data_IF_804509147747
#
_entry.id   IF_804509147747
#
_cell.length_a   1.000
_cell.length_b   1.000
_cell.length_c   1.000
_cell.angle_alpha   90.00
_cell.angle_beta   90.00
_cell.angle_gamma   90.00
#
_symmetry.space_group_name_H-M   'P 1'
#
loop_
_entity.id
_entity.type
_entity.pdbx_description
1 polymer ?
#
# COMPACT_ATOMS: atom_id res chain seq x y z
N UNK A 1 -25.99 -26.02 -76.77
CA UNK A 1 -26.82 -25.58 -75.43
C UNK A 1 -28.35 -24.72 -75.95
N UNK A 2 -29.26 -25.03 -75.92
CA UNK A 2 -30.46 -24.25 -75.85
C UNK A 2 -30.20 -22.67 -75.55
N UNK A 3 -29.84 -21.87 -76.59
CA UNK A 3 -29.86 -20.01 -76.07
C UNK A 3 -30.57 -19.74 -74.82
N UNK A 4 -31.86 -20.38 -74.53
CA UNK A 4 -33.02 -20.00 -73.70
C UNK A 4 -32.29 -20.58 -71.81
N UNK A 5 -31.26 -21.62 -72.17
CA UNK A 5 -30.74 -22.06 -70.45
C UNK A 5 -29.76 -21.37 -70.23
N UNK A 6 -28.92 -20.58 -71.35
CA UNK A 6 -27.99 -19.95 -71.26
C UNK A 6 -27.60 -18.66 -70.12
N UNK A 7 -29.30 -18.04 -70.72
CA UNK A 7 -29.44 -16.73 -70.22
C UNK A 7 -30.12 -16.88 -68.68
N UNK A 8 -30.81 -17.86 -68.54
CA UNK A 8 -30.75 -18.79 -67.27
C UNK A 8 -29.52 -18.64 -66.15
N UNK A 9 -28.94 -19.67 -66.79
CA UNK A 9 -27.65 -19.16 -66.03
C UNK A 9 -26.94 -18.22 -65.56
N UNK A 10 -26.70 -17.32 -66.83
CA UNK A 10 -26.37 -15.79 -66.56
C UNK A 10 -26.99 -15.33 -65.47
N UNK A 11 -28.59 -15.17 -64.91
CA UNK A 11 -28.86 -15.24 -64.13
C UNK A 11 -28.87 -15.16 -62.51
N UNK A 12 -28.61 -16.37 -62.90
CA UNK A 12 -28.62 -17.73 -61.17
C UNK A 12 -27.24 -17.10 -61.08
N UNK A 13 -26.41 -16.74 -61.67
CA UNK A 13 -24.61 -16.54 -61.81
C UNK A 13 -24.57 -14.73 -60.74
N UNK A 14 -25.64 -14.26 -61.18
CA UNK A 14 -25.69 -12.72 -60.79
C UNK A 14 -26.11 -12.88 -59.52
N UNK A 15 -27.34 -13.33 -59.44
CA UNK A 15 -27.90 -13.89 -58.25
C UNK A 15 -26.87 -14.45 -57.39
N UNK A 16 -25.94 -15.50 -57.62
CA UNK A 16 -24.86 -16.33 -56.57
C UNK A 16 -23.71 -15.23 -56.05
N UNK A 17 -23.86 -14.04 -56.91
CA UNK A 17 -22.37 -13.12 -56.58
C UNK A 17 -23.06 -12.00 -55.63
N UNK A 18 -24.38 -11.78 -56.04
CA UNK A 18 -24.89 -10.99 -55.03
C UNK A 18 -25.20 -11.40 -53.86
N UNK A 19 -25.58 -12.58 -53.41
CA UNK A 19 -25.30 -12.87 -52.14
C UNK A 19 -24.85 -13.29 -51.56
N UNK A 20 -23.33 -14.03 -51.95
CA UNK A 20 -22.06 -13.80 -51.52
C UNK A 20 -21.38 -12.69 -51.20
N UNK A 21 -22.08 -11.30 -51.89
CA UNK A 21 -21.16 -10.09 -51.73
C UNK A 21 -22.07 -9.85 -50.78
N UNK A 22 -23.70 -9.74 -50.18
CA UNK A 22 -23.92 -9.80 -49.20
C UNK A 22 -23.49 -10.14 -47.62
N UNK A 23 -23.62 -11.62 -47.86
CA UNK A 23 -22.82 -12.42 -46.64
C UNK A 23 -20.83 -12.29 -46.30
N UNK A 24 -20.41 -11.30 -47.56
CA UNK A 24 -19.00 -11.06 -47.33
C UNK A 24 -18.90 -10.02 -46.48
N UNK A 25 -20.03 -9.13 -46.38
CA UNK A 25 -19.44 -7.86 -45.55
C UNK A 25 -18.96 -7.89 -44.26
N UNK A 26 -18.20 -8.21 -43.92
CA UNK A 26 -17.52 -8.50 -42.75
C UNK A 26 -18.04 -6.89 -42.44
N UNK A 27 -18.55 -7.28 -40.88
CA UNK A 27 -18.80 -6.14 -40.12
C UNK A 27 -17.10 -6.03 -38.71
N UNK A 28 -16.89 -4.66 -39.45
CA UNK A 28 -15.54 -4.49 -38.59
C UNK A 28 -16.34 -4.00 -36.98
N UNK A 29 -16.20 -5.44 -36.38
CA UNK A 29 -15.69 -4.75 -34.45
C UNK A 29 -15.24 -4.31 -34.12
N UNK A 30 -15.80 -2.85 -34.04
CA UNK A 30 -14.90 -1.47 -33.51
C UNK A 30 -14.88 -2.36 -31.94
N UNK A 31 -13.43 -2.87 -31.76
CA UNK A 31 -13.02 -2.96 -30.78
C UNK A 31 -12.98 -1.63 -29.79
N UNK A 32 -13.85 -0.84 -28.62
CA UNK A 32 -13.62 0.29 -28.08
C UNK A 32 -12.39 0.32 -27.54
N UNK A 33 -11.18 -0.39 -27.98
CA UNK A 33 -9.91 -0.39 -26.45
C UNK A 33 -9.77 0.74 -26.61
N UNK A 34 -10.13 1.44 -24.89
CA UNK A 34 -9.85 2.75 -24.23
C UNK A 34 -8.13 2.69 -24.32
N UNK A 35 -7.51 3.01 -24.78
CA UNK A 35 -6.09 3.34 -24.87
C UNK A 35 -5.92 4.63 -24.50
N UNK A 36 -4.78 4.52 -23.16
CA UNK A 36 -4.05 5.92 -22.71
C UNK A 36 -2.19 5.60 -22.77
N UNK A 37 -2.34 6.55 -23.20
CA UNK A 37 -0.47 6.94 -23.23
C UNK A 37 0.48 6.61 -21.52
N UNK A 38 0.85 5.62 -21.53
CA UNK A 38 1.78 5.79 -19.97
C UNK A 38 2.65 6.56 -20.27
N UNK A 39 2.72 7.13 -18.38
CA UNK A 39 3.16 8.03 -18.00
C UNK A 39 4.42 7.60 -16.58
N UNK A 40 5.75 7.63 -16.84
CA UNK A 40 6.54 7.77 -15.89
C UNK A 40 6.74 8.80 -14.68
N UNK A 41 6.67 8.41 -13.21
CA UNK A 41 7.13 9.36 -12.29
C UNK A 41 7.89 8.71 -11.17
N UNK A 42 7.76 9.53 -10.26
CA UNK A 42 8.73 8.81 -9.17
C UNK A 42 7.33 8.06 -8.00
N UNK A 43 7.57 6.64 -8.37
CA UNK A 43 6.53 6.06 -7.14
C UNK A 43 7.10 5.78 -6.32
N UNK A 44 6.14 6.31 -5.12
CA UNK A 44 6.90 6.34 -3.65
C UNK A 44 6.12 4.79 -2.93
N UNK A 45 6.83 3.98 -2.18
CA UNK A 45 6.08 2.70 -1.41
C UNK A 45 6.21 3.40 0.15
N UNK A 46 5.63 3.87 0.76
CA UNK A 46 5.58 4.17 2.11
C UNK A 46 4.66 2.84 3.03
N UNK A 47 5.85 2.27 4.02
CA UNK A 47 5.36 1.49 5.32
C UNK A 47 4.65 2.11 5.93
N UNK A 48 3.39 1.91 6.58
CA UNK A 48 2.66 2.53 8.02
C UNK A 48 3.38 1.31 9.15
N UNK A 49 3.70 1.88 9.70
CA UNK A 49 3.41 0.86 11.67
C UNK A 49 3.25 1.43 12.19
N UNK A 50 2.74 0.51 13.15
CA UNK A 50 2.50 0.77 15.00
C UNK A 50 3.90 0.65 15.23
N UNK A 51 3.76 2.04 16.13
CA UNK A 51 4.54 1.50 17.57
C UNK A 51 4.52 2.64 18.52
N UNK A 52 4.82 2.30 19.79
CA UNK A 52 4.80 3.34 21.03
C UNK A 52 5.73 3.88 21.39
N UNK A 53 5.90 4.93 21.82
CA UNK A 53 7.18 5.87 22.16
C UNK A 53 7.95 5.50 23.80
N UNK A 54 9.07 5.51 23.50
CA UNK A 54 9.55 5.02 25.22
C UNK A 54 10.56 6.12 25.46
N UNK A 55 11.04 6.60 26.59
CA UNK A 55 11.91 7.89 27.16
C UNK A 55 13.20 6.96 26.34
N UNK A 56 13.67 8.16 25.73
CA UNK A 56 15.15 8.32 25.50
C UNK A 56 16.34 7.57 26.31
N UNK A 57 15.78 7.59 27.79
CA UNK A 57 16.75 8.04 28.66
C UNK A 57 16.25 7.14 29.61
N UNK A 58 16.11 6.13 30.57
CA UNK A 58 15.44 5.90 31.98
C UNK A 58 16.52 5.43 32.92
N UNK A 59 17.03 5.90 34.13
CA UNK A 59 17.37 5.42 35.26
C UNK A 59 17.40 5.32 36.35
N UNK A 60 17.27 4.26 36.95
CA UNK A 60 16.63 3.85 38.71
C UNK A 60 17.93 4.68 39.73
N UNK A 61 17.37 5.49 39.99
CA UNK A 61 17.98 5.91 41.40
C UNK A 61 17.86 5.10 42.38
N UNK A 62 18.58 4.76 43.22
CA UNK A 62 18.52 3.90 44.47
C UNK A 62 19.10 4.62 45.17
N UNK A 63 18.20 3.91 46.61
CA UNK A 63 18.60 4.71 47.93
C UNK A 63 19.96 3.51 48.66
N UNK A 64 20.59 4.06 49.41
CA UNK A 64 22.19 3.25 50.26
C UNK A 64 21.54 1.94 50.45
N UNK A 65 22.66 0.98 50.44
CA UNK A 65 22.70 -0.41 50.05
C UNK A 65 22.43 -1.04 51.58
N UNK A 66 20.96 -1.41 51.87
CA UNK A 66 20.79 -2.00 53.06
C UNK A 66 21.95 -2.97 54.10
N UNK A 67 22.94 -3.43 53.48
CA UNK A 67 23.83 -4.10 54.07
C UNK A 67 25.26 -3.12 54.18
N UNK A 68 25.06 -2.31 53.69
CA UNK A 68 26.21 -1.32 53.94
C UNK A 68 25.78 -0.70 55.61
N UNK A 69 24.46 0.00 55.36
CA UNK A 69 23.41 0.80 56.36
C UNK A 69 23.69 -0.18 57.84
N UNK A 70 23.51 -1.49 57.74
CA UNK A 70 23.29 -2.19 58.70
C UNK A 70 25.44 -2.64 59.50
N UNK A 71 26.05 -2.87 58.11
CA UNK A 71 27.63 -2.85 58.92
C UNK A 71 27.94 -1.32 59.73
N UNK A 72 27.43 -0.08 58.93
CA UNK A 72 27.83 1.07 60.11
C UNK A 72 26.78 1.14 61.05
N UNK A 73 26.02 0.09 61.76
CA UNK A 73 24.94 0.28 62.95
C UNK A 73 23.85 1.42 62.20
N UNK A 74 23.44 1.76 61.59
CA UNK A 74 22.17 2.39 61.22
C UNK A 74 21.49 1.48 60.58
N UNK A 75 20.35 1.77 61.76
CA UNK A 75 18.59 1.06 61.77
C UNK A 75 17.82 1.71 61.22
N UNK A 76 17.31 3.13 61.22
CA UNK A 76 16.63 3.67 61.17
C UNK A 76 16.97 4.74 59.53
N UNK A 77 16.12 4.82 58.71
CA UNK A 77 16.58 5.49 57.75
C UNK A 77 15.16 6.11 57.41
N UNK A 78 15.08 7.63 56.92
CA UNK A 78 13.94 8.22 56.85
C UNK A 78 14.27 9.20 55.39
N UNK A 79 13.28 9.49 54.90
CA UNK A 79 13.21 10.60 53.71
C UNK A 79 13.05 11.60 53.97
N UNK A 80 13.54 12.93 54.66
CA UNK A 80 13.66 14.08 54.93
C UNK A 80 12.77 15.01 53.98
N UNK A 81 13.12 14.90 52.44
CA UNK A 81 12.82 15.98 51.35
C UNK A 81 12.68 14.83 50.32
N UNK A 82 11.77 15.27 49.50
CA UNK A 82 11.42 14.40 48.19
C UNK A 82 10.69 15.76 47.32
N UNK A 83 10.97 15.33 46.03
CA UNK A 83 10.87 16.14 44.91
C UNK A 83 9.54 15.63 44.55
N UNK A 84 8.36 16.62 43.80
CA UNK A 84 7.30 15.72 43.64
C UNK A 84 7.50 15.20 42.17
N UNK A 85 6.72 14.55 41.38
CA UNK A 85 6.54 14.02 40.44
C UNK A 85 6.53 14.59 39.16
N UNK A 86 6.95 14.55 37.90
CA UNK A 86 6.68 15.62 37.37
C UNK A 86 7.84 16.52 37.08
N UNK A 87 8.70 16.82 37.92
CA UNK A 87 9.50 17.91 38.59
C UNK A 87 10.71 18.03 37.12
N UNK A 88 10.71 18.69 35.91
CA UNK A 88 12.68 18.76 35.38
C UNK A 88 13.33 19.49 36.18
N UNK A 89 14.66 18.41 36.70
CA UNK A 89 15.61 18.98 37.07
C UNK A 89 16.89 18.48 36.66
N UNK A 90 17.98 18.99 37.13
CA UNK A 90 19.51 18.90 36.47
C UNK A 90 19.80 18.01 36.88
N UNK A 91 21.43 17.64 36.26
CA UNK A 91 22.12 16.22 37.18
C UNK A 91 22.52 17.00 38.44
N UNK A 92 22.53 16.14 39.43
CA UNK A 92 23.08 16.77 40.86
C UNK A 92 22.56 17.59 41.30
N UNK A 93 20.84 18.23 41.02
CA UNK A 93 20.12 19.03 41.67
C UNK A 93 19.24 18.63 42.72
N UNK A 94 19.54 17.07 43.55
CA UNK A 94 18.69 16.52 44.63
C UNK A 94 19.39 15.25 44.31
#
# INVERSE_FOLDING_TARGET
MKRKNVFILLGLLVVVIAVVWYFSSTSNTVSNAIIVKAKTGKFVIDVTTTGELEARSSEDIRGPNPIGLRNARIWQLRIEDIIPDGTVVDSGQW
#
